data_IF_859172821435
#
_entry.id   IF_859172821435
#
_cell.length_a   1.000
_cell.length_b   1.000
_cell.length_c   1.000
_cell.angle_alpha   90.00
_cell.angle_beta   90.00
_cell.angle_gamma   90.00
#
_symmetry.space_group_name_H-M   'P 1'
#
loop_
_entity.id
_entity.type
_entity.pdbx_description
1 polymer ?
#
# COMPACT_ATOMS: atom_id res chain seq x y z
N UNK A 1 21.96 -19.80 -2.68
CA UNK A 1 20.81 -19.21 -1.90
C UNK A 1 20.76 -18.03 -1.22
N UNK A 2 20.53 -17.32 -0.90
CA UNK A 2 21.41 -15.95 0.24
C UNK A 2 19.69 -15.17 0.33
N UNK A 3 19.85 -15.31 2.07
CA UNK A 3 18.45 -14.91 2.67
C UNK A 3 18.92 -13.31 3.50
N UNK A 4 18.28 -12.69 2.91
CA UNK A 4 18.14 -10.99 2.83
C UNK A 4 17.73 -10.73 4.03
N UNK A 5 16.70 -11.03 4.35
CA UNK A 5 15.72 -10.50 5.23
C UNK A 5 14.98 -12.00 5.81
N UNK A 6 15.37 -11.99 7.33
CA UNK A 6 14.03 -12.98 7.99
C UNK A 6 13.19 -11.56 9.12
N UNK A 7 12.02 -12.00 9.58
CA UNK A 7 11.30 -11.11 10.07
C UNK A 7 11.29 -12.05 11.64
N UNK A 8 11.47 -10.98 12.43
CA UNK A 8 11.23 -11.77 14.04
C UNK A 8 10.29 -11.91 14.28
N UNK A 9 10.10 -13.12 15.42
CA UNK A 9 8.76 -13.56 16.09
C UNK A 9 7.41 -13.82 15.46
N UNK A 10 7.82 -14.84 14.35
CA UNK A 10 6.81 -15.32 13.05
C UNK A 10 6.23 -14.21 12.41
N UNK A 11 6.42 -12.76 12.57
CA UNK A 11 5.40 -12.15 11.86
C UNK A 11 5.48 -12.28 9.99
N UNK A 12 4.21 -12.24 9.85
CA UNK A 12 3.88 -12.32 8.19
C UNK A 12 4.28 -10.99 7.14
N UNK A 13 5.03 -11.12 5.95
CA UNK A 13 6.01 -10.81 5.11
C UNK A 13 4.63 -10.68 4.03
N UNK A 14 4.11 -9.92 3.32
CA UNK A 14 3.70 -9.53 1.87
C UNK A 14 3.98 -8.11 0.84
N UNK A 15 3.54 -8.53 0.20
CA UNK A 15 3.77 -7.15 -1.21
C UNK A 15 5.22 -7.01 -1.27
N UNK A 16 6.11 -8.11 -1.56
CA UNK A 16 7.29 -7.41 -1.92
C UNK A 16 7.47 -6.26 -3.47
N UNK A 17 8.04 -5.43 -3.07
CA UNK A 17 8.30 -4.82 -4.31
C UNK A 17 10.27 -4.54 -4.64
N UNK A 18 10.74 -4.73 -5.58
CA UNK A 18 12.23 -4.16 -5.79
C UNK A 18 12.24 -2.67 -6.21
N UNK A 19 13.01 -1.66 -5.31
CA UNK A 19 13.33 -0.45 -5.90
C UNK A 19 14.21 -0.50 -7.39
N UNK A 20 13.64 1.04 -7.80
CA UNK A 20 14.01 0.90 -9.40
C UNK A 20 15.69 0.82 -9.24
N UNK A 21 16.69 1.13 -8.70
CA UNK A 21 18.04 1.26 -8.67
C UNK A 21 18.50 -0.09 -8.28
N UNK A 22 17.33 -1.45 -8.10
CA UNK A 22 17.84 -2.91 -7.62
C UNK A 22 18.42 -3.12 -6.60
N UNK A 23 19.00 -2.04 -5.30
CA UNK A 23 19.37 -2.19 -4.28
C UNK A 23 18.76 -2.75 -2.94
N UNK A 24 17.55 -2.13 -3.05
CA UNK A 24 16.96 -2.43 -2.03
C UNK A 24 15.53 -2.94 -2.38
N UNK A 25 14.68 -3.42 -1.64
CA UNK A 25 13.14 -4.12 -1.21
C UNK A 25 12.12 -3.28 -0.50
N UNK A 26 11.14 -3.30 -0.58
CA UNK A 26 10.07 -2.81 0.66
C UNK A 26 9.13 -3.63 0.33
N UNK A 27 8.65 -4.30 1.50
CA UNK A 27 7.61 -5.09 1.60
C UNK A 27 6.22 -4.82 2.97
N UNK A 28 5.25 -5.45 2.83
CA UNK A 28 4.44 -5.01 4.15
C UNK A 28 5.08 -6.67 4.90
N UNK A 29 4.84 -5.86 6.32
CA UNK A 29 5.04 -6.81 7.37
C UNK A 29 4.38 -6.75 8.48
N UNK A 30 3.45 -7.67 9.34
CA UNK A 30 3.02 -7.33 10.66
C UNK A 30 4.10 -6.68 11.84
N UNK A 31 3.74 -5.56 12.15
CA UNK A 31 4.39 -5.17 13.63
C UNK A 31 3.85 -5.72 15.12
N UNK A 32 4.55 -6.34 15.61
CA UNK A 32 3.85 -7.09 16.89
C UNK A 32 2.86 -8.14 16.76
N UNK A 33 2.67 -8.64 15.25
CA UNK A 33 1.39 -9.80 15.06
C UNK A 33 -0.15 -8.96 15.14
N UNK A 34 0.14 -7.75 14.97
CA UNK A 34 -1.61 -7.13 14.98
C UNK A 34 -1.76 -6.09 13.76
N UNK A 35 -0.72 -4.60 13.14
CA UNK A 35 -0.32 -4.35 12.59
C UNK A 35 0.48 -4.26 11.21
N UNK A 36 -0.52 -4.01 10.21
CA UNK A 36 0.62 -4.15 8.95
C UNK A 36 1.11 -2.73 8.78
N UNK A 37 2.41 -2.66 8.56
CA UNK A 37 3.80 -1.97 8.16
C UNK A 37 4.45 -1.68 7.33
N UNK A 38 4.91 -0.59 6.25
CA UNK A 38 5.83 -1.06 5.01
C UNK A 38 6.74 -0.66 5.37
N UNK A 39 8.03 -1.64 5.73
CA UNK A 39 9.68 -1.87 5.63
C UNK A 39 10.17 -1.77 4.67
N UNK A 40 11.33 -1.43 4.75
CA UNK A 40 12.35 -1.32 3.25
C UNK A 40 13.93 -1.98 4.28
N UNK A 41 14.59 -2.51 3.45
CA UNK A 41 16.07 -3.83 3.98
C UNK A 41 16.63 -3.59 2.47
N UNK A 42 18.16 -3.01 2.50
CA UNK A 42 18.66 -3.34 1.48
C UNK A 42 19.10 -4.54 0.83
N UNK A 43 19.39 -5.21 -0.23
CA UNK A 43 19.69 -6.38 -0.73
C UNK A 43 20.83 -6.94 -0.26
N UNK A 44 21.63 -6.38 0.01
CA UNK A 44 23.02 -6.69 1.14
C UNK A 44 22.36 -7.36 2.09
N UNK A 45 21.18 -7.37 2.96
CA UNK A 45 20.47 -7.21 4.13
C UNK A 45 20.87 -6.43 5.58
N UNK A 46 21.61 -4.69 5.09
CA UNK A 46 21.27 -4.00 5.69
C UNK A 46 20.72 -3.04 6.06
N UNK A 47 20.45 -1.92 6.98
CA UNK A 47 19.28 -1.09 6.50
C UNK A 47 17.56 -1.29 6.60
N UNK A 48 17.57 -2.35 7.42
CA UNK A 48 16.31 -2.35 7.69
C UNK A 48 15.64 -1.24 8.27
N UNK A 49 14.36 -1.19 7.74
CA UNK A 49 13.56 0.43 8.63
C UNK A 49 12.01 0.18 7.67
N UNK A 50 11.37 0.78 8.90
CA UNK A 50 9.56 1.22 8.67
C UNK A 50 10.29 2.61 7.23
N UNK A 51 9.66 1.93 6.53
CA UNK A 51 9.58 2.94 5.23
C UNK A 51 8.67 4.14 5.37
N UNK A 52 7.23 3.68 5.88
CA UNK A 52 6.03 4.78 6.31
C UNK A 52 6.23 4.51 7.93
N UNK A 53 6.77 6.12 8.19
CA UNK A 53 6.50 6.50 10.05
C UNK A 53 5.16 7.06 10.21
N UNK A 54 4.79 6.72 10.96
CA UNK A 54 3.91 6.98 11.74
C UNK A 54 3.26 6.50 13.28
N UNK A 55 2.78 7.71 13.96
CA UNK A 55 2.85 7.53 15.52
C UNK A 55 0.92 7.17 15.68
N UNK A 56 0.52 7.63 14.85
CA UNK A 56 -1.11 6.95 15.05
C UNK A 56 -1.54 5.52 14.93
N UNK A 57 -1.50 5.06 16.68
CA UNK A 57 -1.93 3.71 16.66
C UNK A 57 -2.59 2.84 15.87
N UNK A 58 -3.80 3.63 15.42
CA UNK A 58 -5.03 2.56 14.26
C UNK A 58 -4.60 2.34 12.83
N UNK A 59 -4.00 3.13 12.21
CA UNK A 59 -3.26 3.26 10.85
C UNK A 59 -2.59 2.49 10.53
N UNK A 60 -3.00 1.79 9.45
CA UNK A 60 -2.05 0.42 8.65
C UNK A 60 -1.95 1.09 7.57
N UNK A 61 -0.74 0.04 7.07
CA UNK A 61 0.26 0.63 5.60
C UNK A 61 0.68 -0.59 5.19
N UNK A 62 0.13 -0.91 3.65
CA UNK A 62 0.26 -2.39 3.04
C UNK A 62 0.19 -2.28 1.56
N UNK A 63 0.52 -3.43 0.88
CA UNK A 63 0.89 -3.03 -0.51
C UNK A 63 1.40 -1.55 -1.08
N UNK A 64 2.61 -1.49 -0.95
CA UNK A 64 3.46 -0.13 -0.96
C UNK A 64 3.85 -0.55 -2.82
N UNK A 65 3.98 0.97 -3.46
CA UNK A 65 4.72 0.70 -4.29
C UNK A 65 5.79 2.14 -4.30
N UNK A 66 6.73 1.98 -4.72
CA UNK A 66 7.51 2.85 -5.46
C UNK A 66 7.57 4.15 -6.64
N UNK A 67 7.40 5.49 -6.02
CA UNK A 67 7.63 6.64 -7.08
C UNK A 67 8.98 6.55 -7.97
N UNK A 68 8.76 7.04 -9.08
CA UNK A 68 10.49 7.50 -9.60
C UNK A 68 11.06 8.46 -8.85
N UNK A 69 10.06 9.27 -8.41
CA UNK A 69 10.54 10.64 -7.12
C UNK A 69 10.96 10.38 -5.77
N UNK A 70 11.13 9.03 -5.84
CA UNK A 70 11.46 8.79 -4.13
C UNK A 70 10.06 8.87 -3.40
N UNK A 71 8.74 9.15 -3.28
CA UNK A 71 7.82 8.93 -2.71
C UNK A 71 7.19 7.47 -2.70
N UNK A 72 6.16 7.29 -2.06
CA UNK A 72 5.71 6.39 -2.12
C UNK A 72 4.06 6.15 -1.95
N UNK A 73 2.86 5.20 -2.92
CA UNK A 73 2.13 5.32 -2.85
C UNK A 73 1.98 3.24 -1.95
N UNK A 74 1.10 3.85 -0.76
CA UNK A 74 0.54 2.50 -0.59
C UNK A 74 -0.81 2.62 0.23
N UNK A 75 -1.54 1.36 0.11
CA UNK A 75 -3.02 1.18 0.97
C UNK A 75 -2.85 1.07 2.50
N UNK A 76 -4.07 2.36 3.02
CA UNK A 76 -4.37 2.56 4.44
C UNK A 76 -5.56 2.41 5.01
N UNK A 77 -6.14 1.86 5.68
CA UNK A 77 -7.16 2.65 6.22
C UNK A 77 -8.06 3.78 7.22
N UNK A 78 -6.83 4.82 6.17
CA UNK A 78 -6.83 6.60 6.51
C UNK A 78 -8.50 6.67 6.58
N UNK A 79 -9.07 6.33 5.86
CA UNK A 79 -10.82 6.41 5.97
C UNK A 79 -11.73 5.85 7.27
N UNK A 80 -11.05 5.35 7.83
CA UNK A 80 -11.57 4.45 9.44
C UNK A 80 -13.05 4.33 9.06
N UNK A 81 -13.49 3.73 7.31
CA UNK A 81 -14.20 3.08 7.69
C UNK A 81 -14.24 1.38 6.83
N UNK A 82 -15.06 1.14 7.89
CA UNK A 82 -15.51 -0.57 7.78
C UNK A 82 -15.98 -1.04 6.05
N UNK A 83 -15.64 -2.17 6.16
CA UNK A 83 -16.51 -2.82 4.85
C UNK A 83 -18.08 -3.21 5.89
N UNK A 84 -18.84 -2.82 5.19
CA UNK A 84 -20.67 -3.32 5.49
C UNK A 84 -21.06 -4.72 4.90
N UNK A 85 -20.52 -5.03 4.38
CA UNK A 85 -21.08 -6.31 4.50
C UNK A 85 -20.34 -7.61 5.21
N UNK A 86 -19.35 -7.07 5.86
CA UNK A 86 -19.35 -8.14 7.09
C UNK A 86 -19.05 -7.38 7.95
N UNK A 87 -19.71 -6.65 8.42
CA UNK A 87 -20.52 -5.46 9.62
C UNK A 87 -19.23 -4.72 10.13
N UNK A 88 -18.24 -4.11 9.39
CA UNK A 88 -17.40 -3.14 9.44
C UNK A 88 -16.40 -3.83 10.30
N UNK A 89 -16.13 -5.61 10.50
CA UNK A 89 -14.88 -6.08 11.05
C UNK A 89 -13.64 -5.88 9.62
N UNK A 90 -13.23 -5.88 8.86
CA UNK A 90 -12.57 -5.47 7.77
C UNK A 90 -12.73 -3.89 7.49
N UNK A 91 -11.57 -3.37 7.47
CA UNK A 91 -11.41 -1.62 7.06
C UNK A 91 -11.34 -1.56 5.77
N UNK A 92 -12.21 -0.43 5.28
CA UNK A 92 -11.74 -0.11 3.57
C UNK A 92 -10.30 0.47 3.39
N UNK A 93 -9.38 -0.30 2.51
CA UNK A 93 -8.15 0.57 1.73
C UNK A 93 -8.00 1.63 1.08
N UNK A 94 -7.73 2.61 1.28
CA UNK A 94 -7.66 3.56 0.48
C UNK A 94 -6.26 3.90 0.37
N UNK A 95 -5.86 4.45 -1.11
CA UNK A 95 -4.40 4.82 -1.25
C UNK A 95 -4.38 6.26 -0.79
N UNK A 96 -2.87 5.99 -0.50
CA UNK A 96 -1.67 7.45 0.34
C UNK A 96 -0.97 7.72 -0.16
N UNK A 97 -0.55 8.66 -0.56
CA UNK A 97 0.66 9.21 -0.81
C UNK A 97 1.28 9.36 0.13
N UNK A 98 2.60 9.02 0.11
CA UNK A 98 3.77 8.99 1.68
C UNK A 98 4.89 9.62 0.63
N UNK A 99 5.07 10.69 1.66
CA UNK A 99 6.39 11.39 1.41
C UNK A 99 7.97 10.86 2.43
N UNK A 100 9.09 9.57 1.80
CA UNK A 100 9.61 10.04 3.36
C UNK A 100 10.63 11.27 3.45
N UNK A 101 10.55 12.28 2.80
CA UNK A 101 11.63 13.12 3.32
C UNK A 101 11.42 14.11 4.19
N UNK A 102 9.71 13.90 4.25
CA UNK A 102 9.29 15.41 5.01
C UNK A 102 7.95 14.49 5.88
N UNK A 103 8.06 13.19 5.81
CA UNK A 103 6.99 12.31 6.38
C UNK A 103 5.60 12.89 6.20
N UNK A 104 5.15 13.66 5.35
CA UNK A 104 3.89 14.49 4.97
C UNK A 104 2.91 13.10 4.33
N UNK A 105 1.63 13.24 4.42
CA UNK A 105 0.80 11.87 4.16
C UNK A 105 -0.42 12.75 3.20
N UNK A 106 -0.82 11.91 2.12
CA UNK A 106 -2.20 12.53 1.39
C UNK A 106 -2.84 11.61 1.04
N UNK A 107 -4.44 11.37 1.16
CA UNK A 107 -4.97 10.82 0.82
C UNK A 107 -4.83 10.49 -0.71
N UNK A 108 -5.05 9.68 -1.64
CA UNK A 108 -5.53 10.00 -2.76
C UNK A 108 -6.67 9.25 -3.51
N UNK A 109 -7.60 8.62 -2.64
CA UNK A 109 -8.63 7.39 -3.14
C UNK A 109 -9.63 7.93 -1.82
N UNK A 110 -11.00 8.03 -2.12
CA UNK A 110 -12.10 8.06 -1.49
C UNK A 110 -13.07 7.50 -1.47
N UNK A 111 -13.08 6.43 -2.29
CA UNK A 111 -13.64 5.32 -2.68
C UNK A 111 -14.48 4.40 -1.69
N UNK A 112 -15.36 4.24 -1.16
CA UNK A 112 -16.53 3.70 -0.24
C UNK A 112 -15.89 2.24 -0.07
N UNK A 113 -15.05 1.24 -1.68
CA UNK A 113 -14.75 0.23 -1.30
C UNK A 113 -13.15 -0.13 -1.41
N UNK A 114 -12.46 -1.16 -0.93
CA UNK A 114 -11.44 -1.02 -1.22
C UNK A 114 -10.76 -1.20 -2.46
N UNK A 115 -9.31 -0.37 -2.58
CA UNK A 115 -8.29 -0.73 -3.52
C UNK A 115 -7.32 -1.18 -3.21
N UNK A 116 -6.54 -1.82 -4.08
CA UNK A 116 -5.51 -2.94 -3.77
C UNK A 116 -4.49 -2.75 -5.00
N UNK A 117 -3.35 -3.45 -4.76
CA UNK A 117 -2.18 -3.87 -5.76
C UNK A 117 -1.87 -2.33 -6.56
N UNK A 118 -1.62 -1.21 -6.07
CA UNK A 118 -0.63 -0.84 -6.94
C UNK A 118 0.45 -0.80 -7.83
N UNK A 119 1.00 -0.63 -8.89
CA UNK A 119 1.61 -0.35 -9.95
C UNK A 119 1.98 0.81 -10.55
N UNK A 120 3.22 1.12 -11.09
CA UNK A 120 3.75 2.16 -11.76
C UNK A 120 3.61 1.83 -13.47
N UNK A 121 2.68 2.27 -14.39
CA UNK A 121 2.54 1.97 -15.96
C UNK A 121 4.02 2.79 -16.35
N UNK A 122 4.36 2.40 -17.39
CA UNK A 122 5.22 2.52 -18.17
C UNK A 122 5.18 4.57 -18.69
N UNK A 123 4.10 4.71 -18.49
CA UNK A 123 3.31 6.00 -18.65
C UNK A 123 3.44 7.19 -17.76
N UNK A 124 3.79 6.34 -16.64
CA UNK A 124 4.12 7.17 -15.14
C UNK A 124 3.17 6.88 -14.34
N UNK A 125 1.83 6.50 -14.92
CA UNK A 125 0.40 6.65 -14.07
C UNK A 125 0.54 5.52 -12.66
N UNK A 126 0.08 5.50 -12.16
CA UNK A 126 -0.55 4.38 -11.28
C UNK A 126 -1.97 3.58 -11.72
N UNK A 127 -1.41 2.20 -12.15
CA UNK A 127 -2.79 1.25 -12.65
C UNK A 127 -2.90 0.75 -10.97
N UNK A 128 -4.18 0.27 -10.43
CA UNK A 128 -4.36 -0.54 -9.33
C UNK A 128 -5.57 -0.95 -9.74
N UNK A 129 -6.29 -2.11 -8.56
CA UNK A 129 -7.38 -2.89 -8.91
C UNK A 129 -8.56 -2.00 -7.51
N UNK A 130 -9.51 -1.49 -8.02
CA UNK A 130 -10.81 -1.28 -7.09
C UNK A 130 -11.80 -2.23 -7.05
N UNK A 131 -12.40 -2.79 -5.93
CA UNK A 131 -13.72 -3.32 -5.12
C UNK A 131 -14.92 -2.38 -5.64
N UNK A 132 -15.63 -2.91 -6.46
CA UNK A 132 -16.82 -2.22 -6.94
C UNK A 132 -18.27 -3.02 -6.64
N UNK A 133 -18.82 -3.39 -5.28
CA UNK A 133 -19.61 -3.70 -4.61
C UNK A 133 -21.08 -2.77 -4.19
N UNK A 134 -20.65 -1.59 -4.40
CA UNK A 134 -21.11 -0.73 -3.54
C UNK A 134 -22.47 -0.12 -4.88
N UNK A 135 -22.20 -0.24 -6.28
CA UNK A 135 -23.39 0.00 -7.57
C UNK A 135 -23.03 -1.62 -8.34
N UNK A 136 -22.44 -2.23 -8.05
CA UNK A 136 -22.24 -3.79 -8.39
C UNK A 136 -23.16 -4.51 -7.56
N UNK A 137 -23.95 -5.42 -7.44
CA UNK A 137 -24.18 -6.71 -6.53
C UNK A 137 -23.28 -7.99 -6.85
N UNK A 138 -22.01 -7.22 -6.91
CA UNK A 138 -21.27 -8.81 -7.18
C UNK A 138 -19.92 -8.15 -6.30
N UNK A 139 -19.80 -8.85 -5.43
CA UNK A 139 -19.15 -9.67 -4.10
C UNK A 139 -17.42 -9.62 -5.04
N UNK A 140 -17.28 -10.32 -6.14
CA UNK A 140 -16.49 -10.84 -6.65
C UNK A 140 -16.08 -9.23 -7.80
N UNK A 141 -16.56 -8.65 -8.04
CA UNK A 141 -16.20 -7.41 -9.15
C UNK A 141 -15.17 -7.04 -8.39
N UNK A 142 -13.98 -6.68 -9.34
CA UNK A 142 -13.04 -6.35 -9.43
C UNK A 142 -12.73 -5.32 -10.50
N UNK A 143 -12.50 -4.00 -10.71
CA UNK A 143 -12.14 -3.29 -11.95
C UNK A 143 -10.75 -2.79 -11.85
N UNK A 144 -10.25 -2.67 -12.83
CA UNK A 144 -8.88 -2.35 -13.24
C UNK A 144 -8.97 -0.73 -13.53
N UNK A 145 -8.22 -0.13 -12.28
CA UNK A 145 -8.19 1.61 -12.96
C UNK A 145 -6.89 1.87 -12.81
N UNK A 146 -6.91 3.45 -13.17
CA UNK A 146 -5.66 4.02 -13.30
C UNK A 146 -6.12 5.47 -13.08
N UNK A 147 -4.81 6.17 -12.35
CA UNK A 147 -4.81 7.77 -12.12
C UNK A 147 -3.14 8.32 -12.08
N UNK A 148 -3.55 9.71 -12.18
CA UNK A 148 -1.93 10.15 -12.11
C UNK A 148 -1.25 9.82 -10.39
N UNK A 149 0.22 10.08 -10.60
CA UNK A 149 0.67 9.96 -9.30
C UNK A 149 -0.33 10.71 -7.62
N UNK A 150 -0.87 11.43 -8.65
CA UNK A 150 -1.44 12.82 -7.40
C UNK A 150 -2.95 12.36 -7.22
N UNK A 151 -3.41 11.22 -7.66
CA UNK A 151 -4.35 11.01 -7.72
C UNK A 151 -5.41 11.66 -7.97
N UNK A 152 -5.17 12.88 -9.00
CA UNK A 152 -5.80 13.10 -10.00
C UNK A 152 -6.43 12.21 -11.20
N UNK A 153 -7.57 12.91 -12.21
CA UNK A 153 -7.45 11.66 -13.37
C UNK A 153 -8.17 10.04 -13.15
N UNK A 154 -8.92 9.81 -11.88
CA UNK A 154 -8.98 8.30 -11.97
C UNK A 154 -10.22 8.18 -12.78
N UNK A 155 -9.80 6.83 -13.43
CA UNK A 155 -10.70 6.26 -14.39
C UNK A 155 -10.63 4.82 -14.41
N UNK A 156 -11.08 4.09 -15.09
CA UNK A 156 -11.30 2.68 -15.41
C UNK A 156 -10.02 2.34 -16.78
N UNK A 157 -9.47 1.52 -16.91
CA UNK A 157 -8.78 0.95 -17.68
C UNK A 157 -9.64 0.94 -19.07
#
# INVERSE_FOLDING_TARGET
>A
MRQVYKPKNGSSIADLKLHWDGDRVMFTQTQDDKRWNIYEVNLDGTGFKPLVENDEPDLEFYDGTYLPDGRVIAISNIGYQGVPCVNGSDAVGNMVLYDPKDKSMRRLTFDQDANWNPVIMNNGRVMYTRWEYTDLTHYYSRIVMHMNPDGTENKAL
#
